data_IF_307641590391
#
_entry.id   IF_307641590391
#
_cell.length_a   1.000
_cell.length_b   1.000
_cell.length_c   1.000
_cell.angle_alpha   90.00
_cell.angle_beta   90.00
_cell.angle_gamma   90.00
#
_symmetry.space_group_name_H-M   'P 1'
#
loop_
_entity.id
_entity.type
_entity.pdbx_description
1 polymer ?
#
# COMPACT_ATOMS: atom_id res chain seq x y z
N UNK A 1 17.33 56.28 16.99
CA UNK A 1 16.78 55.31 15.90
C UNK A 1 17.98 54.49 15.54
N UNK A 2 17.45 53.06 15.44
CA UNK A 2 18.42 51.88 15.03
C UNK A 2 17.20 50.77 14.63
N UNK A 3 16.98 50.47 13.14
CA UNK A 3 16.27 49.50 12.89
C UNK A 3 17.79 48.41 12.92
N UNK A 4 16.94 46.95 13.60
CA UNK A 4 17.60 45.84 13.28
C UNK A 4 17.36 44.77 12.64
N UNK A 5 16.76 44.95 11.22
CA UNK A 5 16.20 43.85 10.54
C UNK A 5 16.28 42.82 11.05
N UNK A 6 15.38 41.89 10.96
CA UNK A 6 14.90 40.32 10.64
C UNK A 6 15.67 40.46 9.20
N UNK A 7 16.60 39.52 8.85
CA UNK A 7 17.09 38.43 8.07
C UNK A 7 18.57 37.49 8.09
N UNK A 8 17.75 36.41 8.28
CA UNK A 8 19.04 35.00 7.95
C UNK A 8 19.60 34.29 9.55
N UNK A 9 18.40 32.98 9.20
CA UNK A 9 18.61 32.04 9.60
C UNK A 9 18.36 30.94 8.33
N UNK A 10 19.41 30.39 7.06
CA UNK A 10 18.72 29.42 6.49
C UNK A 10 19.05 28.30 7.02
N UNK A 11 17.65 27.43 7.49
CA UNK A 11 18.39 26.03 7.94
C UNK A 11 16.77 25.16 8.84
N UNK A 12 15.49 25.57 8.02
CA UNK A 12 14.67 24.96 8.74
C UNK A 12 13.31 24.09 7.62
N UNK A 13 13.70 24.39 6.80
CA UNK A 13 13.23 23.76 5.47
C UNK A 13 13.98 22.82 4.32
N UNK A 14 15.09 22.02 5.05
CA UNK A 14 15.96 20.98 4.19
C UNK A 14 15.84 19.76 5.70
N UNK A 15 14.94 18.80 5.65
CA UNK A 15 14.66 17.62 6.08
C UNK A 15 13.78 16.66 6.75
N UNK A 16 12.31 17.12 5.68
CA UNK A 16 11.22 15.82 5.19
C UNK A 16 11.73 15.36 4.70
N UNK A 17 12.30 13.89 5.31
CA UNK A 17 12.60 13.24 4.52
C UNK A 17 11.54 12.74 3.98
N UNK A 18 11.00 12.61 2.44
CA UNK A 18 10.19 12.11 1.68
C UNK A 18 10.11 10.66 1.20
N UNK A 19 10.87 9.66 2.02
CA UNK A 19 11.13 8.50 1.67
C UNK A 19 10.42 7.48 2.61
N UNK A 20 9.60 7.87 3.59
CA UNK A 20 8.60 7.02 4.50
C UNK A 20 6.97 7.07 4.48
N UNK A 21 6.41 7.23 2.99
CA UNK A 21 5.34 6.89 2.59
C UNK A 21 5.20 5.77 1.16
N UNK A 22 5.94 4.30 1.77
CA UNK A 22 5.60 2.89 1.06
C UNK A 22 3.60 3.27 0.37
N UNK A 23 3.95 3.33 -0.97
CA UNK A 23 2.39 3.10 -1.54
C UNK A 23 2.28 1.80 -0.48
N UNK A 24 0.53 2.06 -0.17
CA UNK A 24 -0.03 1.54 0.39
C UNK A 24 -1.36 1.52 -0.90
N UNK A 25 -0.70 0.39 -1.82
CA UNK A 25 -1.65 -0.42 -2.50
C UNK A 25 -1.82 -2.14 -2.18
N UNK A 26 -1.89 -2.75 -1.42
CA UNK A 26 -1.92 -3.80 -0.96
C UNK A 26 -3.34 -4.20 0.25
N UNK A 27 -4.09 -3.99 -0.36
CA UNK A 27 -5.52 -4.87 0.30
C UNK A 27 -5.36 -6.08 0.30
N UNK A 28 -5.42 -6.62 1.50
CA UNK A 28 -5.76 -8.28 2.40
C UNK A 28 -4.78 -8.90 2.06
N UNK A 29 -4.29 -9.53 3.40
CA UNK A 29 -4.10 -10.39 3.66
C UNK A 29 -2.85 -10.92 4.69
N UNK A 30 -2.89 -10.27 6.17
CA UNK A 30 -2.04 -10.35 7.41
C UNK A 30 -2.64 -10.28 8.71
N UNK A 31 -3.27 -11.19 9.29
CA UNK A 31 -3.43 -11.07 10.72
C UNK A 31 -2.72 -12.00 11.03
N UNK A 32 -2.18 -11.39 11.89
CA UNK A 32 -1.16 -12.08 13.40
C UNK A 32 0.09 -12.65 12.85
N UNK A 33 1.08 -12.32 13.16
CA UNK A 33 2.16 -13.29 14.11
C UNK A 33 3.42 -12.12 14.17
N UNK A 34 3.37 -12.02 15.80
CA UNK A 34 4.41 -10.84 15.98
C UNK A 34 5.70 -11.82 16.23
N UNK A 35 6.59 -11.17 15.44
CA UNK A 35 7.75 -11.55 15.58
C UNK A 35 8.29 -10.37 16.94
N UNK A 36 8.35 -11.15 18.06
CA UNK A 36 9.09 -10.86 19.61
C UNK A 36 10.49 -11.21 19.45
N UNK A 37 11.28 -9.76 19.59
CA UNK A 37 12.88 -10.63 19.63
C UNK A 37 13.38 -11.15 19.96
N UNK A 38 14.32 -12.30 18.97
CA UNK A 38 15.34 -12.66 19.56
C UNK A 38 16.36 -11.64 20.07
N UNK A 39 16.53 -11.25 21.51
CA UNK A 39 17.75 -10.98 21.61
C UNK A 39 17.95 -11.94 22.76
N UNK A 40 19.32 -12.84 22.86
CA UNK A 40 20.04 -13.80 23.72
C UNK A 40 20.58 -12.45 24.49
N UNK A 41 19.76 -13.15 26.15
CA UNK A 41 20.40 -12.43 27.27
C UNK A 41 21.50 -13.09 27.62
N UNK A 42 23.02 -12.51 28.61
CA UNK A 42 23.58 -13.13 29.26
C UNK A 42 23.44 -13.28 30.21
N UNK A 43 23.86 -14.84 31.18
CA UNK A 43 23.47 -14.78 32.36
C UNK A 43 24.94 -14.84 32.99
N UNK A 44 25.06 -14.72 34.55
CA UNK A 44 23.70 -14.60 35.73
C UNK A 44 25.01 -13.80 36.64
N UNK A 45 24.27 -13.43 37.61
CA UNK A 45 23.89 -12.91 39.29
C UNK A 45 22.75 -13.13 39.92
N UNK A 46 23.35 -14.49 40.70
CA UNK A 46 22.53 -15.06 42.16
C UNK A 46 22.01 -13.74 43.06
N UNK A 47 20.96 -14.22 43.19
CA UNK A 47 19.66 -13.21 43.82
C UNK A 47 19.78 -13.54 45.36
N UNK A 48 18.53 -12.01 46.28
CA UNK A 48 18.59 -12.44 47.21
C UNK A 48 16.96 -12.52 47.44
N UNK A 49 16.48 -13.49 47.99
CA UNK A 49 15.49 -14.00 48.46
C UNK A 49 13.78 -13.31 48.69
N UNK A 50 12.95 -14.26 48.79
CA UNK A 50 11.71 -13.67 49.34
C UNK A 50 11.06 -12.96 48.77
N UNK A 51 9.21 -12.60 48.61
CA UNK A 51 8.86 -13.30 49.49
C UNK A 51 7.58 -13.82 48.18
N UNK A 52 7.31 -15.16 48.84
CA UNK A 52 5.89 -15.80 48.38
C UNK A 52 4.36 -15.67 48.89
N UNK A 53 3.87 -14.92 47.76
CA UNK A 53 2.50 -14.50 48.26
C UNK A 53 1.67 -15.16 46.73
N UNK A 54 0.90 -16.05 47.30
CA UNK A 54 -0.10 -16.70 46.28
C UNK A 54 -1.25 -15.55 45.92
N UNK A 55 -1.38 -15.90 45.10
CA UNK A 55 -2.77 -15.62 43.93
C UNK A 55 -3.65 -16.67 43.67
N UNK A 56 -4.93 -16.79 43.77
CA UNK A 56 -6.05 -17.99 44.16
C UNK A 56 -6.19 -18.20 42.43
N UNK A 57 -6.04 -19.67 42.41
CA UNK A 57 -6.08 -20.22 41.81
C UNK A 57 -7.55 -20.26 40.97
N UNK A 58 -7.85 -19.37 39.53
CA UNK A 58 -8.83 -19.64 38.98
C UNK A 58 -8.71 -20.64 37.45
N UNK A 59 -9.86 -21.62 37.78
CA UNK A 59 -10.13 -22.49 36.86
C UNK A 59 -10.05 -22.44 35.76
N UNK A 60 -9.04 -22.37 34.89
CA UNK A 60 -8.89 -22.17 34.02
C UNK A 60 -9.76 -22.99 32.63
N UNK A 61 -10.86 -23.52 32.09
CA UNK A 61 -11.24 -24.55 31.36
C UNK A 61 -10.08 -25.17 30.16
N UNK A 62 -9.44 -26.37 30.69
CA UNK A 62 -8.68 -27.02 29.89
C UNK A 62 -9.55 -27.20 28.80
N UNK A 63 -8.36 -26.36 27.78
CA UNK A 63 -8.55 -26.12 26.14
C UNK A 63 -7.48 -27.75 25.58
N UNK A 64 -8.52 -28.84 24.97
CA UNK A 64 -7.53 -29.99 24.63
C UNK A 64 -5.98 -29.35 24.13
N UNK A 65 -5.37 -30.59 24.47
CA UNK A 65 -3.69 -30.34 23.98
C UNK A 65 -3.65 -29.81 22.26
N UNK A 66 -3.30 -29.21 22.13
CA UNK A 66 -2.71 -29.25 20.23
C UNK A 66 -1.78 -30.62 19.94
N UNK A 67 -2.40 -31.16 18.97
CA UNK A 67 -1.55 -32.21 18.22
C UNK A 67 -0.65 -31.85 18.05
N UNK A 68 0.14 -32.60 18.03
CA UNK A 68 1.38 -32.98 17.85
C UNK A 68 2.15 -32.32 16.17
N UNK A 69 3.04 -31.08 16.38
CA UNK A 69 3.45 -30.21 15.43
C UNK A 69 3.70 -30.65 14.08
N UNK A 70 3.20 -30.24 13.04
CA UNK A 70 3.46 -30.86 11.28
C UNK A 70 5.25 -30.43 11.90
N UNK A 71 6.11 -30.86 11.33
CA UNK A 71 7.55 -30.94 11.01
C UNK A 71 7.54 -29.42 10.09
N UNK A 72 9.35 -29.34 10.01
CA UNK A 72 9.49 -28.29 9.52
C UNK A 72 8.84 -28.08 7.98
N UNK A 73 8.29 -27.56 7.95
CA UNK A 73 7.54 -26.86 6.07
C UNK A 73 8.32 -26.22 5.61
N UNK A 74 9.07 -26.73 4.66
CA UNK A 74 9.96 -26.36 3.32
C UNK A 74 8.64 -25.91 2.56
N UNK A 75 9.58 -24.37 1.95
CA UNK A 75 8.60 -24.08 0.99
C UNK A 75 8.51 -24.73 0.02
N UNK A 76 6.99 -25.01 -0.35
CA UNK A 76 6.86 -25.39 -1.44
C UNK A 76 6.95 -24.79 -2.66
N UNK A 77 8.11 -24.83 -3.36
CA UNK A 77 8.59 -24.17 -4.72
C UNK A 77 6.90 -24.40 -5.76
N UNK A 78 6.00 -23.57 -5.77
CA UNK A 78 5.01 -23.48 -6.37
C UNK A 78 5.33 -23.76 -8.02
N UNK A 79 5.10 -25.01 -8.47
CA UNK A 79 5.50 -25.12 -9.82
C UNK A 79 4.40 -24.46 -10.73
N UNK A 80 4.60 -23.07 -11.26
CA UNK A 80 3.36 -22.72 -12.11
C UNK A 80 3.00 -23.21 -13.25
N UNK A 81 2.12 -23.86 -13.48
CA UNK A 81 1.48 -24.32 -14.55
C UNK A 81 0.68 -23.09 -15.42
N UNK A 82 0.48 -23.43 -17.23
CA UNK A 82 -0.40 -22.77 -17.63
C UNK A 82 -1.50 -22.42 -16.99
N UNK A 83 -2.62 -23.80 -16.33
CA UNK A 83 -3.78 -23.38 -16.12
C UNK A 83 -3.90 -22.74 -14.56
N UNK A 84 -2.44 -22.68 -14.23
CA UNK A 84 -2.15 -21.63 -12.67
C UNK A 84 -2.05 -20.28 -13.12
N UNK A 85 -1.37 -19.87 -14.12
CA UNK A 85 -1.40 -18.33 -14.88
C UNK A 85 -2.73 -17.89 -15.41
N UNK A 86 -3.55 -18.88 -16.08
CA UNK A 86 -4.99 -18.63 -16.31
C UNK A 86 -5.86 -18.13 -15.21
N UNK A 87 -5.69 -18.96 -13.92
CA UNK A 87 -6.06 -18.72 -12.76
C UNK A 87 -6.18 -17.51 -12.35
N UNK A 88 -4.83 -16.49 -12.61
CA UNK A 88 -4.49 -15.44 -12.07
C UNK A 88 -4.91 -14.55 -12.83
N UNK A 89 -4.74 -14.66 -14.28
CA UNK A 89 -5.40 -13.91 -15.44
C UNK A 89 -7.04 -13.74 -15.11
N UNK A 90 -7.46 -14.76 -14.87
CA UNK A 90 -9.03 -14.73 -14.14
C UNK A 90 -9.31 -13.87 -13.12
N UNK A 91 -7.91 -13.68 -11.83
CA UNK A 91 -8.25 -13.18 -10.99
C UNK A 91 -8.20 -11.47 -11.26
N UNK A 92 -7.47 -11.24 -12.16
CA UNK A 92 -6.69 -9.38 -12.13
C UNK A 92 -7.69 -9.10 -13.10
N UNK A 93 -8.55 -9.71 -13.71
CA UNK A 93 -9.62 -9.17 -14.61
C UNK A 93 -11.16 -9.10 -13.70
N UNK A 94 -11.56 -10.32 -13.08
CA UNK A 94 -12.45 -10.42 -11.93
C UNK A 94 -12.01 -9.13 -10.40
N UNK A 95 -11.18 -8.92 -10.54
CA UNK A 95 -10.48 -7.94 -9.30
C UNK A 95 -10.96 -6.23 -10.14
N UNK A 96 -11.01 -6.31 -11.11
CA UNK A 96 -11.00 -5.27 -11.83
C UNK A 96 -9.99 -4.39 -11.93
N UNK A 97 -9.07 -4.80 -11.22
CA UNK A 97 -7.35 -4.29 -11.38
C UNK A 97 -6.63 -3.82 -12.53
N UNK A 98 -7.30 -4.75 -14.04
CA UNK A 98 -6.95 -3.95 -15.06
C UNK A 98 -7.55 -2.82 -15.67
N UNK A 99 -8.86 -2.53 -15.10
CA UNK A 99 -9.14 -1.12 -15.40
C UNK A 99 -8.57 0.25 -14.79
N UNK A 100 -7.69 -0.38 -13.73
CA UNK A 100 -7.10 0.73 -13.50
C UNK A 100 -5.84 1.25 -14.71
N UNK A 101 -4.97 0.22 -14.92
CA UNK A 101 -4.48 0.03 -15.93
C UNK A 101 -4.78 0.55 -17.25
N UNK A 102 -5.96 -0.12 -17.20
CA UNK A 102 -6.62 0.46 -18.73
C UNK A 102 -6.49 2.31 -19.18
N UNK A 103 -6.68 2.81 -17.89
CA UNK A 103 -6.83 4.22 -18.37
C UNK A 103 -5.21 4.83 -18.14
N UNK A 104 -4.36 4.28 -17.82
CA UNK A 104 -3.15 4.81 -17.67
C UNK A 104 -2.44 4.79 -19.43
N UNK A 105 -2.68 3.81 -20.36
CA UNK A 105 -2.00 4.42 -21.61
C UNK A 105 -3.03 5.73 -22.66
N UNK A 106 -4.27 5.97 -22.55
CA UNK A 106 -5.07 7.13 -22.63
C UNK A 106 -3.84 8.60 -21.94
N UNK A 107 -3.72 8.29 -20.83
CA UNK A 107 -3.55 9.04 -20.04
C UNK A 107 -2.15 9.57 -20.37
N UNK A 108 -1.22 8.74 -20.67
CA UNK A 108 0.33 9.12 -21.47
C UNK A 108 -0.36 9.90 -22.97
N UNK A 109 -0.50 9.29 -23.27
CA UNK A 109 -0.82 9.51 -25.09
C UNK A 109 -1.34 10.94 -24.93
N UNK A 110 -2.54 11.19 -23.79
CA UNK A 110 -2.77 12.64 -23.63
C UNK A 110 -1.64 13.69 -23.27
N UNK A 111 -0.60 13.10 -22.18
CA UNK A 111 0.29 13.88 -21.58
C UNK A 111 1.17 14.18 -22.92
N UNK A 112 2.00 13.47 -23.21
CA UNK A 112 2.43 13.25 -24.80
C UNK A 112 2.37 14.59 -26.23
N UNK A 113 0.72 14.80 -25.69
CA UNK A 113 0.14 15.62 -26.90
C UNK A 113 0.07 16.57 -26.24
N UNK A 114 -0.15 17.00 -25.31
CA UNK A 114 0.08 18.14 -24.28
C UNK A 114 1.26 19.05 -24.99
N UNK A 115 2.20 18.00 -24.45
CA UNK A 115 4.35 18.12 -24.12
C UNK A 115 4.49 18.49 -25.60
N UNK A 116 3.54 18.08 -26.77
CA UNK A 116 4.11 17.91 -27.97
C UNK A 116 3.63 19.78 -28.52
N UNK A 117 2.29 19.99 -28.40
CA UNK A 117 1.12 20.77 -28.47
C UNK A 117 2.40 22.36 -28.19
N UNK A 118 2.92 22.07 -26.41
CA UNK A 118 3.54 23.45 -26.18
C UNK A 118 5.11 23.20 -26.36
N UNK A 119 5.38 22.36 -27.23
CA UNK A 119 6.60 22.24 -27.84
C UNK A 119 6.38 23.23 -29.29
N UNK A 120 5.35 22.80 -29.50
CA UNK A 120 5.76 23.13 -31.49
C UNK A 120 4.81 24.44 -31.81
N UNK A 121 4.91 25.40 -31.77
CA UNK A 121 3.79 27.24 -32.08
C UNK A 121 3.32 26.66 -33.39
N UNK A 122 3.68 25.62 -34.12
CA UNK A 122 2.87 25.50 -35.41
C UNK A 122 1.73 24.69 -35.36
N UNK A 123 1.61 23.59 -34.41
CA UNK A 123 0.78 22.38 -34.14
C UNK A 123 -0.17 23.68 -33.33
N UNK A 124 0.02 24.68 -32.22
CA UNK A 124 -0.77 25.29 -31.68
C UNK A 124 -1.81 26.26 -32.25
N UNK A 125 -1.00 26.88 -33.47
CA UNK A 125 -1.53 27.97 -34.29
C UNK A 125 -2.65 27.39 -35.28
N UNK A 126 -2.16 25.78 -35.57
CA UNK A 126 -2.96 25.07 -36.84
C UNK A 126 -4.23 23.93 -36.72
N UNK A 127 -5.34 24.54 -36.56
CA UNK A 127 -6.29 23.33 -36.07
C UNK A 127 -5.92 21.99 -37.15
N UNK A 128 -5.37 21.88 -38.19
CA UNK A 128 -5.43 20.19 -39.22
C UNK A 128 -4.30 19.76 -38.35
N UNK A 129 -2.88 20.75 -37.77
CA UNK A 129 -1.97 19.90 -37.28
C UNK A 129 -2.15 19.46 -36.16
N UNK A 130 -3.45 20.07 -35.46
CA UNK A 130 -3.98 19.17 -33.93
C UNK A 130 -4.67 18.06 -34.04
N UNK A 131 -5.38 18.54 -35.27
CA UNK A 131 -6.26 17.02 -35.61
C UNK A 131 -5.20 16.00 -35.99
N UNK A 132 -4.47 16.32 -36.46
CA UNK A 132 -3.17 15.22 -37.33
C UNK A 132 -2.42 14.59 -35.90
N UNK A 133 -1.75 15.84 -35.36
CA UNK A 133 -1.71 15.33 -33.66
C UNK A 133 -2.42 14.10 -32.79
N UNK A 134 -3.51 14.50 -32.84
CA UNK A 134 -4.36 13.21 -32.29
C UNK A 134 -4.59 12.16 -32.98
N UNK A 135 -5.00 12.10 -34.44
CA UNK A 135 -5.01 10.54 -34.70
C UNK A 135 -3.93 10.07 -35.07
N UNK A 136 -2.42 10.66 -34.97
CA UNK A 136 -1.24 10.34 -34.38
C UNK A 136 -0.57 9.69 -33.34
N UNK A 137 -1.33 9.96 -32.35
CA UNK A 137 -1.36 9.79 -31.32
C UNK A 137 -2.16 8.57 -30.91
N UNK A 138 -3.50 8.52 -31.46
CA UNK A 138 -4.08 7.15 -31.33
C UNK A 138 -3.46 5.86 -32.14
N UNK A 139 -3.09 6.20 -33.25
CA UNK A 139 -2.44 4.99 -34.01
C UNK A 139 -1.19 4.48 -33.55
N UNK A 140 -0.44 5.52 -32.49
CA UNK A 140 0.42 5.13 -31.89
C UNK A 140 0.59 4.61 -30.44
N UNK A 141 -0.62 4.84 -29.96
CA UNK A 141 -1.81 4.33 -28.42
C UNK A 141 -2.28 2.27 -28.70
N UNK A 142 -2.68 2.27 -30.33
CA UNK A 142 -2.83 1.15 -30.76
C UNK A 142 -2.24 0.17 -30.77
N UNK A 143 -0.97 0.82 -31.06
CA UNK A 143 0.85 0.32 -31.31
C UNK A 143 1.47 -0.47 -29.48
N UNK A 144 0.56 -0.12 -28.37
CA UNK A 144 0.94 -0.13 -28.00
C UNK A 144 0.33 -1.38 -26.77
N UNK A 145 -0.93 -1.77 -27.98
CA UNK A 145 -1.68 -3.06 -27.28
C UNK A 145 -0.98 -4.49 -27.25
N UNK A 146 -0.09 -4.82 -27.39
CA UNK A 146 0.70 -5.91 -27.21
C UNK A 146 1.51 -5.68 -25.56
N UNK A 147 1.90 -4.61 -24.98
CA UNK A 147 2.54 -3.87 -24.33
C UNK A 147 1.87 -4.10 -22.73
N UNK A 148 0.47 -3.97 -23.03
CA UNK A 148 -0.77 -3.77 -22.04
C UNK A 148 -0.66 -5.04 -21.68
N UNK A 149 -1.10 -6.45 -22.85
CA UNK A 149 -0.85 -7.88 -22.61
C UNK A 149 0.31 -8.37 -21.78
N UNK A 150 1.76 -7.77 -22.24
CA UNK A 150 2.86 -7.98 -21.22
C UNK A 150 2.57 -7.46 -19.67
N UNK A 151 1.96 -6.55 -19.64
CA UNK A 151 1.85 -6.14 -17.96
C UNK A 151 0.97 -7.08 -17.46
N UNK A 152 0.02 -7.39 -18.35
CA UNK A 152 -1.43 -8.19 -17.39
C UNK A 152 -0.70 -9.94 -17.30
N UNK A 153 0.12 -10.05 -17.99
CA UNK A 153 1.34 -11.53 -18.12
C UNK A 153 1.70 -11.37 -16.74
N UNK A 154 2.77 -9.96 -16.49
CA UNK A 154 3.56 -9.97 -15.21
C UNK A 154 2.83 -9.71 -14.13
N UNK A 155 1.32 -9.29 -14.24
CA UNK A 155 0.76 -9.18 -12.58
C UNK A 155 0.38 -10.35 -12.63
N UNK A 156 -0.55 -11.27 -13.78
CA UNK A 156 -0.87 -12.42 -13.10
C UNK A 156 0.73 -13.65 -12.83
N UNK A 157 1.84 -13.49 -13.30
CA UNK A 157 3.19 -14.59 -12.53
C UNK A 157 3.05 -13.52 -10.76
N UNK A 158 2.67 -12.53 -10.75
CA UNK A 158 2.52 -11.80 -9.53
C UNK A 158 1.70 -12.53 -8.24
N UNK A 159 0.38 -12.66 -8.72
CA UNK A 159 -0.32 -13.53 -8.11
C UNK A 159 -0.35 -15.28 -8.18
N UNK A 160 -0.14 -15.88 -9.62
CA UNK A 160 0.10 -17.31 -9.42
C UNK A 160 1.70 -17.16 -8.28
N UNK A 161 2.50 -16.69 -8.77
CA UNK A 161 3.64 -16.48 -7.45
C UNK A 161 3.43 -16.88 -5.85
N UNK A 162 2.09 -15.83 -5.56
CA UNK A 162 1.69 -15.99 -3.99
C UNK A 162 0.37 -17.08 -3.64
N UNK A 163 -0.17 -17.23 -4.48
CA UNK A 163 -1.31 -17.76 -4.09
C UNK A 163 -1.57 -19.06 -5.48
N UNK A 164 -1.88 -20.74 -4.74
CA UNK A 164 -2.34 -21.84 -5.24
C UNK A 164 -3.15 -21.73 -6.21
N UNK A 165 -3.35 -22.50 -7.46
CA UNK A 165 -3.63 -22.42 -8.27
C UNK A 165 -5.53 -22.51 -7.87
N UNK A 166 -5.36 -23.27 -6.88
CA UNK A 166 -7.32 -23.78 -5.90
C UNK A 166 -7.65 -22.26 -5.28
N UNK A 167 -6.75 -21.60 -4.81
CA UNK A 167 -7.10 -20.52 -3.91
C UNK A 167 -7.64 -19.39 -5.52
N UNK A 168 -6.88 -19.40 -6.20
CA UNK A 168 -7.18 -18.64 -7.35
C UNK A 168 -8.27 -18.32 -7.67
N UNK A 169 -9.05 -19.70 -8.07
CA UNK A 169 -10.12 -20.02 -8.47
C UNK A 169 -11.04 -19.73 -7.66
N UNK A 170 -11.28 -19.86 -6.16
CA UNK A 170 -11.71 -20.03 -5.41
C UNK A 170 -12.15 -18.13 -5.08
N UNK A 171 -11.08 -17.44 -5.38
CA UNK A 171 -11.14 -15.91 -4.90
C UNK A 171 -12.14 -15.27 -6.28
N UNK A 172 -11.60 -16.30 -7.85
CA UNK A 172 -12.46 -15.81 -8.90
C UNK A 172 -14.01 -15.61 -9.29
N UNK A 173 -13.75 -16.85 -8.22
CA UNK A 173 -15.92 -17.67 -7.97
C UNK A 173 -16.33 -16.65 -7.07
N UNK A 174 -15.62 -16.40 -5.73
CA UNK A 174 -16.54 -15.22 -5.18
C UNK A 174 -16.20 -13.76 -5.92
N UNK A 175 -15.20 -13.49 -6.73
CA UNK A 175 -15.58 -12.01 -7.82
C UNK A 175 -16.47 -11.98 -8.45
N UNK A 176 -17.02 -13.05 -8.96
CA UNK A 176 -17.73 -13.09 -10.33
C UNK A 176 -19.19 -13.42 -9.48
N UNK A 177 -19.50 -13.54 -8.11
CA UNK A 177 -21.02 -13.43 -7.09
C UNK A 177 -21.27 -11.74 -7.35
N UNK A 178 -22.30 -12.29 -7.07
CA UNK A 178 -23.12 -10.40 -6.95
C UNK A 178 -22.37 -9.48 -5.77
N UNK A 179 -22.22 -10.02 -4.53
CA UNK A 179 -21.47 -9.68 -3.55
C UNK A 179 -19.54 -9.43 -4.02
N UNK A 180 -19.25 -10.49 -4.55
CA UNK A 180 -17.74 -9.78 -4.68
C UNK A 180 -17.97 -8.67 -5.99
N UNK A 181 -18.46 -8.86 -6.80
CA UNK A 181 -18.68 -7.44 -7.88
C UNK A 181 -18.72 -6.38 -7.52
N UNK A 182 -19.68 -5.84 -6.64
CA UNK A 182 -20.02 -5.16 -5.83
C UNK A 182 -18.64 -4.93 -4.76
N UNK A 183 -18.36 -5.36 -3.81
CA UNK A 183 -17.12 -5.57 -3.50
C UNK A 183 -15.83 -4.93 -4.15
N UNK A 184 -15.99 -5.54 -5.35
CA UNK A 184 -14.28 -5.11 -6.37
C UNK A 184 -14.91 -3.84 -6.80
N UNK A 185 -16.23 -3.25 -7.03
CA UNK A 185 -16.49 -2.24 -7.35
C UNK A 185 -16.27 -1.05 -6.34
N UNK A 186 -16.43 -1.47 -5.32
CA UNK A 186 -16.99 -0.38 -4.24
C UNK A 186 -15.56 -0.34 -3.08
N UNK A 187 -14.64 -1.64 -3.29
CA UNK A 187 -13.24 -1.23 -2.20
C UNK A 187 -12.20 -0.30 -2.70
N UNK A 188 -12.28 0.53 -3.96
CA UNK A 188 -11.57 1.56 -4.22
C UNK A 188 -12.37 3.06 -3.62
N UNK A 189 -13.24 3.24 -3.46
CA UNK A 189 -14.26 4.51 -2.97
C UNK A 189 -14.23 3.95 -1.57
N UNK A 190 -14.28 3.16 -1.16
CA UNK A 190 -14.44 3.07 0.73
C UNK A 190 -12.54 2.96 1.19
N UNK A 191 -11.31 2.79 0.32
CA UNK A 191 -10.28 3.10 0.81
C UNK A 191 -10.01 4.37 0.38
N UNK A 192 -10.47 5.20 -0.56
CA UNK A 192 -10.28 6.65 -1.04
C UNK A 192 -10.79 7.52 0.31
N UNK A 193 -12.16 7.34 0.68
CA UNK A 193 -12.60 7.51 1.73
C UNK A 193 -11.91 7.24 3.18
N UNK A 194 -11.47 6.50 3.40
CA UNK A 194 -11.20 6.25 4.49
C UNK A 194 -9.58 6.48 4.81
N UNK A 195 -8.89 7.04 3.28
CA UNK A 195 -7.43 8.45 3.57
C UNK A 195 -7.88 9.76 3.60
N UNK A 196 -9.25 10.06 3.40
CA UNK A 196 -9.64 11.16 3.66
C UNK A 196 -9.96 11.42 5.51
N UNK A 197 -10.79 10.62 5.80
CA UNK A 197 -11.14 10.13 7.30
C UNK A 197 -9.16 10.50 7.86
N UNK A 198 -8.88 9.56 7.80
CA UNK A 198 -7.82 9.58 8.01
C UNK A 198 -6.86 10.29 8.50
N UNK A 199 -6.55 11.36 7.17
CA UNK A 199 -5.82 13.13 7.12
C UNK A 199 -6.58 13.86 8.12
N UNK A 200 -8.09 13.88 7.65
CA UNK A 200 -8.59 14.93 8.77
C UNK A 200 -8.67 14.34 10.85
N UNK A 201 -8.13 12.97 11.00
CA UNK A 201 -7.81 12.74 12.14
C UNK A 201 -6.56 12.78 12.33
N UNK A 202 -5.53 13.23 11.40
CA UNK A 202 -3.85 13.23 11.65
C UNK A 202 -4.05 14.78 12.06
N UNK A 203 -4.78 15.62 11.24
CA UNK A 203 -4.37 16.87 11.71
C UNK A 203 -5.07 17.54 12.96
N UNK A 204 -6.28 17.01 13.55
CA UNK A 204 -6.88 16.82 14.77
C UNK A 204 -5.87 16.66 16.22
N UNK A 205 -5.24 15.51 16.00
CA UNK A 205 -4.13 14.98 16.37
C UNK A 205 -3.30 15.76 16.76
N UNK A 206 -2.66 16.33 15.53
CA UNK A 206 -1.71 17.13 15.65
C UNK A 206 -1.91 18.08 16.40
N UNK A 207 -2.81 18.97 16.22
CA UNK A 207 -3.04 20.38 17.02
C UNK A 207 -3.36 19.81 18.90
N UNK A 208 -3.83 18.66 18.98
CA UNK A 208 -4.34 18.23 20.40
C UNK A 208 -2.86 17.88 20.74
N UNK A 209 -2.12 17.51 20.41
CA UNK A 209 -0.72 16.86 20.84
C UNK A 209 0.27 18.46 20.66
N UNK A 210 0.23 18.84 20.05
CA UNK A 210 0.86 20.49 20.07
C UNK A 210 0.90 20.90 21.51
N UNK A 211 -0.59 20.93 22.09
CA UNK A 211 -0.90 21.76 23.43
C UNK A 211 -0.64 21.31 24.27
N UNK A 212 -0.54 19.60 24.91
CA UNK A 212 -0.45 18.27 25.48
C UNK A 212 0.84 18.69 25.48
N UNK A 213 2.07 18.61 24.66
CA UNK A 213 3.23 18.90 24.75
C UNK A 213 3.77 19.89 25.14
N UNK A 214 3.33 21.11 24.99
CA UNK A 214 3.25 22.56 25.47
C UNK A 214 2.96 22.22 26.98
N UNK A 215 2.01 21.62 27.76
CA UNK A 215 1.53 21.87 28.72
C UNK A 215 2.41 20.38 29.66
N UNK A 216 2.97 19.96 28.76
CA UNK A 216 3.56 18.41 29.58
C UNK A 216 5.32 19.15 29.96
N UNK A 217 5.63 20.32 29.36
CA UNK A 217 6.94 21.07 28.80
C UNK A 217 6.96 22.07 30.41
N UNK A 218 6.00 22.24 30.14
CA UNK A 218 6.01 23.61 31.52
C UNK A 218 5.87 22.69 32.78
N UNK A 219 5.15 21.81 32.98
CA UNK A 219 5.16 21.19 33.98
C UNK A 219 6.91 20.88 34.66
N UNK A 220 7.49 20.23 33.63
CA UNK A 220 8.46 20.14 33.29
C UNK A 220 9.93 21.50 33.82
N UNK A 221 9.62 22.70 33.97
CA UNK A 221 10.35 23.74 33.78
C UNK A 221 10.49 24.36 33.01
N UNK A 222 10.33 23.88 31.77
CA UNK A 222 11.06 24.06 30.57
C UNK A 222 9.91 24.19 29.32
N UNK A 223 9.37 25.85 29.78
CA UNK A 223 8.58 26.29 28.78
C UNK A 223 8.88 26.05 26.95
N UNK A 224 8.04 26.16 26.66
CA UNK A 224 8.09 26.05 24.78
C UNK A 224 7.43 27.92 24.18
#
# INVERSE_FOLDING_TARGET
MKFQLLDDQPGFLTMMNLTRFPLIAALMASVLFGTAMAQTPPAPATPPAAVVQEEPSLIVPTVPAPSPATGPQVPQQIEIKDSHLQAARDLITASRIVDAFEGLLPNIMQQVGVTLTGQNLAVQADPKKRTALTESLKTVEEGFAADRERLYAQIALIYAARFSEVELRKIVEFLKSAEGQKFATVSPLVAQDSFRIANGWAERVGQEAFEKVRAEMRKRGQPL
#
